data_IF_578474616652
#
_entry.id   IF_578474616652
#
_cell.length_a   1.000
_cell.length_b   1.000
_cell.length_c   1.000
_cell.angle_alpha   90.00
_cell.angle_beta   90.00
_cell.angle_gamma   90.00
#
_symmetry.space_group_name_H-M   'P 1'
#
loop_
_entity.id
_entity.type
_entity.pdbx_description
1 polymer ?
#
# COMPACT_ATOMS: atom_id res chain seq x y z
N UNK A 1 9.36 4.72 4.75
CA UNK A 1 8.47 5.88 4.30
C UNK A 1 9.38 6.39 3.36
N UNK A 2 9.48 5.85 1.93
CA UNK A 2 9.94 6.05 0.90
C UNK A 2 9.42 5.16 -0.13
N UNK A 3 8.05 5.52 -0.78
CA UNK A 3 7.50 4.35 -1.79
C UNK A 3 7.16 5.44 -2.95
N UNK A 4 6.73 6.66 -2.92
CA UNK A 4 5.94 7.68 -3.95
C UNK A 4 7.32 8.40 -4.54
N UNK A 5 8.01 8.18 -5.37
CA UNK A 5 9.28 9.06 -6.22
C UNK A 5 8.82 8.36 -7.38
N UNK A 6 9.01 9.71 -8.43
CA UNK A 6 8.94 10.01 -9.75
C UNK A 6 9.82 10.61 -10.22
N UNK A 7 11.08 10.54 -10.76
CA UNK A 7 12.03 11.24 -11.37
C UNK A 7 12.15 10.96 -13.02
N UNK A 8 12.35 12.57 -13.54
CA UNK A 8 12.52 12.61 -14.75
C UNK A 8 13.93 13.06 -15.02
N UNK A 9 14.78 12.09 -15.75
CA UNK A 9 15.89 12.69 -16.66
C UNK A 9 15.87 12.97 -17.85
N UNK A 10 16.74 13.92 -18.32
CA UNK A 10 16.70 14.89 -19.42
C UNK A 10 18.04 15.30 -19.57
N UNK A 11 17.51 16.24 -20.72
CA UNK A 11 19.08 17.13 -20.69
C UNK A 11 18.14 18.62 -21.09
N UNK A 12 18.89 19.77 -20.61
CA UNK A 12 18.30 20.83 -20.77
C UNK A 12 18.35 21.42 -22.36
N UNK A 13 17.00 21.41 -22.80
CA UNK A 13 16.52 22.42 -24.11
C UNK A 13 16.21 23.73 -23.98
N UNK A 14 16.56 24.33 -25.03
CA UNK A 14 16.55 25.93 -24.96
C UNK A 14 14.89 26.04 -24.87
N UNK A 15 14.41 27.11 -24.02
CA UNK A 15 13.02 27.58 -23.72
C UNK A 15 12.68 28.19 -25.17
N UNK A 16 11.61 28.37 -25.68
CA UNK A 16 11.31 29.59 -26.97
C UNK A 16 10.31 30.55 -26.51
N UNK A 17 10.16 30.17 -24.90
CA UNK A 17 9.35 31.61 -24.22
C UNK A 17 10.57 32.01 -22.99
N UNK A 18 10.43 33.23 -23.44
CA UNK A 18 12.12 33.93 -23.53
C UNK A 18 12.28 34.20 -21.79
N UNK A 19 11.44 33.57 -20.47
CA UNK A 19 11.61 33.92 -18.85
C UNK A 19 12.35 32.84 -18.05
N UNK A 20 12.65 31.86 -18.64
CA UNK A 20 12.90 30.74 -17.52
C UNK A 20 14.46 30.11 -17.39
N UNK A 21 14.93 30.33 -18.08
CA UNK A 21 16.33 29.87 -17.68
C UNK A 21 17.84 30.32 -17.98
N UNK A 22 17.91 31.39 -17.30
CA UNK A 22 19.21 32.25 -16.94
C UNK A 22 20.36 31.34 -16.27
N UNK A 23 20.29 30.62 -15.78
CA UNK A 23 21.09 30.21 -14.83
C UNK A 23 21.56 28.82 -15.05
N UNK A 24 20.81 28.01 -16.17
CA UNK A 24 21.73 26.04 -16.01
C UNK A 24 22.49 26.28 -17.52
N UNK A 25 23.46 25.94 -18.30
CA UNK A 25 24.05 25.58 -19.38
C UNK A 25 23.08 24.36 -19.96
N UNK A 26 23.15 24.77 -21.23
CA UNK A 26 22.45 23.85 -22.35
C UNK A 26 22.94 22.19 -22.58
N UNK A 27 22.45 21.32 -22.83
CA UNK A 27 23.02 20.15 -23.55
C UNK A 27 23.60 19.68 -21.93
N UNK A 28 23.48 19.86 -20.84
CA UNK A 28 23.78 19.61 -19.50
C UNK A 28 22.39 18.20 -19.00
N UNK A 29 22.83 16.93 -18.49
CA UNK A 29 22.26 16.12 -17.98
C UNK A 29 21.50 16.81 -16.69
N UNK A 30 19.93 16.88 -16.77
CA UNK A 30 19.46 17.11 -15.43
C UNK A 30 18.24 15.84 -15.01
N UNK A 31 18.42 16.09 -14.00
CA UNK A 31 17.03 15.24 -13.03
C UNK A 31 16.33 15.96 -12.32
N UNK A 32 15.19 15.86 -12.25
CA UNK A 32 13.74 16.64 -11.50
C UNK A 32 13.20 15.25 -11.05
N UNK A 33 13.01 15.66 -9.76
CA UNK A 33 12.03 15.10 -8.81
C UNK A 33 11.06 15.40 -8.42
N UNK A 34 9.63 14.66 -9.12
CA UNK A 34 8.05 15.50 -8.99
C UNK A 34 7.73 15.36 -7.30
N UNK A 35 7.14 16.56 -7.25
CA UNK A 35 6.62 16.68 -5.44
C UNK A 35 5.29 17.64 -5.92
N UNK A 36 4.41 17.48 -4.96
CA UNK A 36 2.75 17.33 -5.59
C UNK A 36 2.69 18.99 -4.65
N UNK A 37 3.83 19.94 -3.99
CA UNK A 37 3.46 21.43 -3.92
C UNK A 37 3.95 21.80 -5.32
N UNK A 38 4.62 21.49 -6.27
CA UNK A 38 4.63 22.16 -7.31
C UNK A 38 4.14 22.06 -8.65
N UNK A 39 3.68 23.27 -9.26
CA UNK A 39 3.14 22.65 -10.63
C UNK A 39 4.19 22.61 -11.78
N UNK A 40 4.15 21.12 -12.18
CA UNK A 40 4.90 21.21 -13.91
C UNK A 40 4.48 21.27 -14.62
N UNK A 41 4.91 21.60 -16.01
CA UNK A 41 4.27 21.93 -17.50
C UNK A 41 4.70 20.30 -18.65
N UNK A 42 4.18 19.80 -19.11
CA UNK A 42 5.06 18.74 -19.65
C UNK A 42 4.36 19.03 -21.26
N UNK A 43 5.17 18.99 -22.39
CA UNK A 43 5.53 19.09 -23.69
C UNK A 43 5.27 17.69 -23.85
N UNK A 44 4.39 17.79 -25.15
CA UNK A 44 4.28 15.87 -25.79
C UNK A 44 4.16 16.29 -27.19
N UNK A 45 4.93 15.66 -28.35
CA UNK A 45 4.92 16.02 -29.23
C UNK A 45 3.63 14.92 -29.65
N UNK A 46 3.13 13.69 -29.24
CA UNK A 46 1.91 13.22 -29.68
C UNK A 46 0.68 13.04 -28.60
N UNK A 47 0.10 14.40 -28.64
CA UNK A 47 -1.27 13.76 -27.29
C UNK A 47 -2.14 13.09 -28.38
N UNK A 48 -2.59 11.75 -27.86
CA UNK A 48 -3.56 10.26 -28.57
C UNK A 48 -5.04 10.92 -27.49
N UNK A 49 -5.93 10.27 -28.20
CA UNK A 49 -7.01 10.27 -27.57
C UNK A 49 -7.09 9.24 -26.24
N UNK A 50 -6.33 8.19 -25.97
CA UNK A 50 -5.79 7.55 -24.90
C UNK A 50 -5.24 8.32 -24.09
N UNK A 51 -4.38 9.34 -23.91
CA UNK A 51 -3.31 10.05 -23.05
C UNK A 51 -4.43 11.16 -22.56
N UNK A 52 -5.94 11.61 -23.30
CA UNK A 52 -6.66 12.48 -22.96
C UNK A 52 -7.64 11.75 -22.13
N UNK A 53 -7.88 10.13 -22.36
CA UNK A 53 -8.56 9.54 -21.56
C UNK A 53 -7.89 9.44 -20.06
N UNK A 54 -6.54 9.06 -20.59
CA UNK A 54 -5.68 8.55 -18.68
C UNK A 54 -5.91 10.18 -17.83
N UNK A 55 -5.60 11.51 -18.32
CA UNK A 55 -5.86 12.37 -17.84
C UNK A 55 -6.94 12.99 -16.96
N UNK A 56 -8.10 12.23 -17.71
CA UNK A 56 -9.79 12.17 -17.25
C UNK A 56 -9.43 11.48 -16.22
N UNK A 57 -8.76 10.15 -16.21
CA UNK A 57 -9.45 9.47 -15.13
C UNK A 57 -8.53 9.52 -14.12
N UNK A 58 -7.48 10.25 -14.01
CA UNK A 58 -6.34 10.70 -13.31
C UNK A 58 -7.03 11.63 -12.43
N UNK A 59 -7.92 12.27 -12.55
CA UNK A 59 -8.44 13.52 -11.88
C UNK A 59 -9.58 12.99 -11.08
N UNK A 60 -10.37 11.96 -11.49
CA UNK A 60 -11.33 11.37 -11.32
C UNK A 60 -11.24 10.67 -9.98
N UNK A 61 -9.98 9.99 -9.86
CA UNK A 61 -10.10 8.64 -9.15
C UNK A 61 -9.49 9.53 -7.73
N UNK A 62 -9.26 10.95 -7.97
CA UNK A 62 -9.29 11.45 -6.39
C UNK A 62 -10.45 11.24 -5.40
N UNK A 63 -11.33 10.40 -5.95
CA UNK A 63 -12.64 10.70 -4.98
C UNK A 63 -12.60 9.06 -4.82
N UNK A 64 -12.34 8.37 -5.06
CA UNK A 64 -12.34 6.89 -4.89
C UNK A 64 -11.71 6.70 -3.64
N UNK A 65 -12.20 5.56 -2.58
CA UNK A 65 -11.70 5.35 -1.53
C UNK A 65 -10.93 4.43 -1.24
N UNK A 66 -9.68 4.05 -1.39
CA UNK A 66 -8.40 2.84 -1.03
C UNK A 66 -9.41 2.00 -0.12
N UNK A 67 -8.87 0.68 -0.17
CA UNK A 67 -9.55 -0.41 0.30
C UNK A 67 -8.08 -1.42 0.85
N UNK A 68 -7.82 -1.79 2.15
CA UNK A 68 -7.23 -2.16 2.51
C UNK A 68 -7.32 -3.76 2.44
N UNK A 69 -6.48 -4.94 2.05
CA UNK A 69 -6.49 -6.35 2.05
C UNK A 69 -5.44 -6.58 2.78
N UNK A 70 -5.32 -7.89 3.56
CA UNK A 70 -4.67 -8.59 4.20
C UNK A 70 -4.86 -10.03 3.26
N UNK A 71 -3.90 -10.51 3.42
CA UNK A 71 -3.94 -11.58 3.02
C UNK A 71 -2.95 -12.59 3.26
N UNK A 72 -3.33 -13.93 4.18
CA UNK A 72 -2.49 -15.08 4.72
C UNK A 72 -2.61 -16.08 4.83
N UNK A 73 -1.40 -16.96 4.84
CA UNK A 73 -1.44 -18.23 4.84
C UNK A 73 -0.48 -18.80 6.28
N UNK A 74 -0.61 -19.65 6.49
CA UNK A 74 0.11 -20.84 7.66
C UNK A 74 1.15 -20.03 7.30
N UNK A 75 2.12 -19.15 8.19
CA UNK A 75 3.53 -18.45 8.28
C UNK A 75 3.98 -17.31 6.97
N UNK A 76 3.01 -16.91 6.80
CA UNK A 76 2.77 -15.80 5.69
C UNK A 76 1.98 -14.84 5.91
N UNK A 77 1.99 -13.42 5.91
CA UNK A 77 1.03 -12.21 5.81
C UNK A 77 1.58 -11.35 4.86
N UNK A 78 0.64 -11.11 3.99
CA UNK A 78 1.10 -9.65 3.22
C UNK A 78 -0.14 -8.85 3.33
N UNK A 79 0.19 -7.95 4.03
CA UNK A 79 -0.63 -6.26 4.13
C UNK A 79 -0.64 -5.27 3.12
N UNK A 80 -1.60 -5.31 2.42
CA UNK A 80 -1.78 -4.51 0.78
C UNK A 80 -2.73 -3.29 1.16
N UNK A 81 -2.37 -2.55 0.29
CA UNK A 81 -3.22 -1.12 -0.14
C UNK A 81 -3.67 -1.18 -1.80
N UNK A 82 -4.90 -1.02 -1.58
CA UNK A 82 -5.45 -1.44 -3.18
C UNK A 82 -5.75 0.23 -3.20
N UNK A 83 -5.75 0.77 -4.48
CA UNK A 83 -5.44 1.83 -4.76
C UNK A 83 -6.35 1.46 -6.38
N UNK A 84 -7.23 2.51 -7.04
CA UNK A 84 -7.77 2.22 -8.17
C UNK A 84 -6.74 1.73 -9.64
N UNK A 85 -5.44 2.26 -9.32
CA UNK A 85 -4.18 2.00 -10.49
C UNK A 85 -3.67 1.15 -10.34
N UNK A 86 -3.18 0.64 -8.83
CA UNK A 86 -2.32 0.04 -8.25
C UNK A 86 -2.54 -0.78 -6.73
N UNK A 87 -2.00 -2.20 -6.61
CA UNK A 87 -2.24 -2.93 -5.34
C UNK A 87 -0.21 -2.73 -4.62
N UNK A 88 -0.27 -2.07 -3.73
CA UNK A 88 0.80 -1.95 -2.78
C UNK A 88 1.24 -2.52 -1.30
N UNK A 89 1.93 -3.46 -1.77
CA UNK A 89 2.21 -3.97 -0.70
C UNK A 89 3.23 -3.82 0.27
N UNK A 90 2.21 -3.13 1.61
CA UNK A 90 3.22 -2.22 2.48
C UNK A 90 3.85 -2.86 3.75
N UNK A 91 3.37 -4.16 4.08
CA UNK A 91 4.20 -5.12 5.03
C UNK A 91 4.30 -6.84 4.42
N UNK A 92 5.57 -7.67 4.48
CA UNK A 92 5.43 -8.70 4.21
C UNK A 92 5.68 -9.25 5.73
N UNK A 93 4.99 -10.20 6.26
CA UNK A 93 5.44 -10.86 8.02
C UNK A 93 5.33 -12.49 7.11
N UNK A 94 6.62 -13.02 7.61
CA UNK A 94 7.16 -14.29 7.50
C UNK A 94 7.95 -14.46 8.36
N UNK A 95 7.09 -15.93 9.07
CA UNK A 95 6.87 -16.88 10.46
C UNK A 95 7.34 -18.06 10.19
N UNK A 96 8.76 -18.63 10.24
CA UNK A 96 8.19 -19.97 10.15
C UNK A 96 7.73 -21.00 10.72
N UNK A 97 6.73 -21.41 10.79
CA UNK A 97 5.70 -22.36 11.64
C UNK A 97 6.44 -24.00 12.28
N UNK A 98 6.71 -24.30 13.17
CA UNK A 98 7.11 -25.83 13.23
C UNK A 98 5.93 -26.76 12.47
N UNK A 99 6.50 -28.02 12.00
CA UNK A 99 5.42 -29.23 11.70
C UNK A 99 5.01 -30.02 12.81
N UNK A 100 3.37 -30.19 13.03
CA UNK A 100 2.44 -30.86 14.23
C UNK A 100 3.07 -32.21 13.76
N UNK A 101 3.81 -32.55 14.33
CA UNK A 101 4.83 -34.53 14.39
C UNK A 101 4.02 -34.78 15.88
N UNK A 102 4.78 -34.16 17.23
CA UNK A 102 4.67 -34.30 18.38
C UNK A 102 3.53 -33.76 19.29
N UNK A 103 3.01 -34.06 20.52
CA UNK A 103 2.35 -33.21 21.35
C UNK A 103 2.96 -31.60 21.63
N UNK A 104 4.09 -31.89 21.99
CA UNK A 104 5.08 -30.93 22.17
C UNK A 104 4.99 -29.54 21.07
N UNK A 105 5.46 -30.23 20.21
CA UNK A 105 5.26 -29.64 18.77
C UNK A 105 4.22 -28.93 18.22
N UNK A 106 3.28 -29.37 18.99
CA UNK A 106 1.85 -28.70 18.48
C UNK A 106 1.19 -27.69 19.86
N UNK A 107 2.33 -27.85 20.99
CA UNK A 107 2.00 -26.58 21.72
C UNK A 107 2.53 -25.28 21.48
N UNK A 108 4.05 -25.63 20.84
CA UNK A 108 5.42 -24.81 20.10
C UNK A 108 4.32 -24.01 18.79
N UNK A 109 3.66 -24.92 17.79
CA UNK A 109 2.71 -24.70 16.97
C UNK A 109 1.88 -23.77 17.06
N UNK A 110 0.94 -23.43 18.35
CA UNK A 110 0.05 -22.65 18.71
C UNK A 110 0.52 -21.36 19.60
N UNK A 111 1.42 -21.67 20.36
CA UNK A 111 2.55 -20.25 20.88
C UNK A 111 2.76 -19.72 19.61
N UNK A 112 3.30 -20.02 18.32
CA UNK A 112 3.82 -19.45 17.39
C UNK A 112 2.52 -18.55 16.61
N UNK A 113 1.71 -19.47 16.62
CA UNK A 113 0.38 -19.02 15.57
C UNK A 113 0.13 -17.68 16.22
N UNK A 114 0.14 -17.63 17.50
CA UNK A 114 -0.10 -16.44 18.39
C UNK A 114 0.47 -15.05 18.21
N UNK A 115 1.71 -15.52 18.01
CA UNK A 115 2.83 -14.49 18.05
C UNK A 115 2.51 -13.65 16.14
N UNK A 116 2.17 -15.11 15.52
CA UNK A 116 1.91 -14.33 13.92
C UNK A 116 0.78 -13.58 13.84
N UNK A 117 -0.51 -13.92 14.56
CA UNK A 117 -1.49 -13.03 14.35
C UNK A 117 -1.42 -11.65 14.99
N UNK A 118 -0.23 -11.71 16.08
CA UNK A 118 -0.10 -10.21 16.84
C UNK A 118 0.42 -9.35 16.22
N UNK A 119 1.52 -10.00 15.27
CA UNK A 119 2.52 -9.16 14.39
C UNK A 119 1.97 -8.98 13.16
N UNK A 120 0.94 -9.49 12.45
CA UNK A 120 -0.07 -9.34 11.40
C UNK A 120 -0.89 -8.15 12.11
N UNK A 121 -1.74 -8.11 13.27
CA UNK A 121 -2.39 -6.94 13.97
C UNK A 121 -1.64 -5.45 13.76
N UNK A 122 -1.07 -5.42 14.37
CA UNK A 122 0.58 -4.53 14.47
C UNK A 122 0.78 -3.63 13.69
N UNK A 123 1.34 -4.65 11.91
CA UNK A 123 1.11 -4.44 11.20
C UNK A 123 0.33 -4.08 10.06
N UNK A 124 -0.91 -4.15 10.45
CA UNK A 124 -2.56 -3.54 9.80
C UNK A 124 -2.59 -2.25 10.79
N UNK A 125 -2.50 -2.32 11.90
CA UNK A 125 -2.36 -0.57 12.94
C UNK A 125 -1.20 0.37 12.77
N UNK A 126 -0.18 -0.46 12.43
CA UNK A 126 1.17 0.88 11.62
C UNK A 126 0.64 1.10 10.27
N UNK A 127 0.52 0.53 9.55
CA UNK A 127 0.07 1.17 8.18
C UNK A 127 -0.86 1.64 7.22
N UNK A 128 -2.08 1.13 8.20
CA UNK A 128 -3.71 1.93 7.95
C UNK A 128 -3.78 2.90 8.85
N UNK A 129 -3.87 4.11 8.35
CA UNK A 129 -4.72 5.25 9.05
C UNK A 129 -5.85 5.30 8.86
N UNK A 130 -7.04 4.79 9.75
CA UNK A 130 -8.02 4.81 10.06
C UNK A 130 -9.13 5.90 10.30
N UNK A 131 -8.18 7.14 10.04
CA UNK A 131 -9.12 8.62 9.92
C UNK A 131 -10.35 9.04 9.24
N UNK A 132 -9.83 7.81 7.98
CA UNK A 132 -10.83 7.69 6.83
C UNK A 132 -11.68 6.64 6.86
N UNK A 133 -13.03 6.42 6.22
CA UNK A 133 -13.51 4.94 6.05
C UNK A 133 -12.52 4.12 4.70
N UNK A 134 -11.76 3.04 5.58
CA UNK A 134 -11.40 2.43 4.66
C UNK A 134 -11.71 0.75 4.94
N UNK A 135 -12.40 0.29 3.98
CA UNK A 135 -12.66 -1.27 4.24
C UNK A 135 -11.41 -2.19 4.61
N UNK A 136 -11.96 -3.16 5.23
CA UNK A 136 -10.67 -3.98 5.34
C UNK A 136 -10.33 -5.65 4.96
N UNK A 137 -10.13 -6.08 3.79
CA UNK A 137 -10.38 -7.12 2.98
C UNK A 137 -9.34 -8.33 3.93
N UNK A 138 -10.00 -9.39 4.79
CA UNK A 138 -9.18 -10.84 4.86
C UNK A 138 -9.28 -11.90 3.58
N UNK A 139 -8.52 -12.62 3.82
CA UNK A 139 -8.03 -13.54 2.73
C UNK A 139 -7.52 -14.28 3.09
N UNK A 140 -7.83 -15.34 3.24
CA UNK A 140 -6.80 -16.91 3.44
C UNK A 140 -7.76 -17.95 2.91
N UNK A 141 -6.82 -19.28 2.64
CA UNK A 141 -6.89 -20.86 1.88
C UNK A 141 -7.11 -20.98 3.76
N UNK A 142 -8.76 -21.64 3.54
CA UNK A 142 -9.34 -22.26 5.01
C UNK A 142 -9.78 -21.56 5.80
N UNK A 143 -9.80 -21.38 6.67
CA UNK A 143 -9.95 -20.51 8.08
C UNK A 143 -9.48 -19.38 8.86
N UNK A 144 -7.95 -19.50 8.55
CA UNK A 144 -7.39 -18.65 9.20
C UNK A 144 -7.40 -17.09 9.37
N UNK A 145 -8.52 -16.56 8.12
CA UNK A 145 -8.98 -15.52 8.28
C UNK A 145 -10.40 -15.24 8.92
N UNK A 146 -10.69 -16.20 9.08
CA UNK A 146 -12.10 -16.36 10.17
C UNK A 146 -11.15 -15.94 11.27
N UNK A 147 -10.64 -16.66 11.81
CA UNK A 147 -9.53 -16.70 13.12
C UNK A 147 -8.93 -15.67 13.64
N UNK A 148 -8.32 -14.90 12.35
CA UNK A 148 -7.54 -13.91 12.63
C UNK A 148 -8.62 -12.35 13.10
N UNK A 149 -9.56 -12.62 12.39
CA UNK A 149 -11.00 -11.83 12.38
C UNK A 149 -11.29 -11.60 14.08
N UNK A 150 -11.43 -12.79 14.49
CA UNK A 150 -11.95 -13.00 16.04
C UNK A 150 -10.64 -12.20 16.83
N UNK A 151 -9.58 -12.91 16.53
CA UNK A 151 -7.71 -12.37 16.76
C UNK A 151 -8.17 -10.43 17.02
N UNK A 152 -8.09 -10.40 16.26
CA UNK A 152 -8.36 -8.81 15.59
C UNK A 152 -9.55 -8.11 16.54
N UNK A 153 -10.54 -8.64 16.85
CA UNK A 153 -11.53 -7.99 18.02
C UNK A 153 -11.13 -7.81 18.85
N UNK A 154 -10.65 -9.34 19.43
CA UNK A 154 -10.66 -8.95 20.69
C UNK A 154 -9.34 -8.18 21.07
N UNK A 155 -8.11 -8.25 20.53
CA UNK A 155 -7.31 -7.00 20.36
C UNK A 155 -7.35 -5.83 20.36
N UNK A 156 -8.41 -5.26 19.76
CA UNK A 156 -8.57 -4.21 19.40
C UNK A 156 -9.82 -3.33 21.04
N UNK A 157 -10.48 -4.35 21.40
CA UNK A 157 -11.17 -4.26 22.61
C UNK A 157 -10.23 -4.08 23.51
N UNK A 158 -9.20 -4.85 23.56
CA UNK A 158 -7.78 -4.14 24.58
C UNK A 158 -7.67 -3.03 24.78
N UNK A 159 -7.18 -2.66 23.37
CA UNK A 159 -6.54 -1.30 22.91
C UNK A 159 -6.93 -0.10 22.49
N UNK A 160 -8.25 -0.29 22.77
CA UNK A 160 -9.67 0.65 22.57
C UNK A 160 -9.69 1.39 21.20
N UNK A 161 -9.42 0.64 20.56
CA UNK A 161 -9.60 1.03 19.38
C UNK A 161 -11.13 1.13 18.26
N UNK A 162 -11.58 1.97 19.07
CA UNK A 162 -13.24 1.90 18.22
C UNK A 162 -13.30 1.78 16.92
N UNK A 163 -12.35 1.75 15.40
CA UNK A 163 -12.23 1.97 13.85
C UNK A 163 -12.38 1.20 13.82
N UNK A 164 -12.21 -0.48 13.66
CA UNK A 164 -12.25 -1.45 13.27
C UNK A 164 -13.23 -2.34 13.05
N UNK A 165 -14.87 -1.66 13.14
CA UNK A 165 -16.13 -2.14 12.43
C UNK A 165 -16.43 -2.48 10.98
N UNK A 166 -16.13 -2.36 10.25
CA UNK A 166 -15.91 -2.37 8.52
C UNK A 166 -15.12 -3.17 8.25
N UNK A 167 -14.70 -4.51 8.22
CA UNK A 167 -13.89 -5.76 8.40
C UNK A 167 -14.66 -6.71 7.65
N UNK A 168 -14.54 -6.63 6.31
CA UNK A 168 -15.12 -7.75 5.46
C UNK A 168 -14.40 -8.92 5.08
N UNK A 169 -15.14 -10.41 5.06
CA UNK A 169 -14.46 -11.81 4.61
C UNK A 169 -14.30 -11.53 3.22
N UNK A 170 -13.23 -11.98 2.49
CA UNK A 170 -13.21 -12.61 0.87
C UNK A 170 -13.32 -14.31 1.46
N UNK A 171 -14.87 -14.80 0.84
CA UNK A 171 -14.92 -15.85 1.08
C UNK A 171 -14.15 -17.08 1.37
#
# INVERSE_FOLDING_TARGET
>A
MKEEYLRYKGITVTDDTSSTSTNVPLGKFLSFSITYGHQITTFMRHFNKYAKKLSKEAVESQTESDTAAVVLQEGTSHVCLLTPSSTILRQRIEISMPKKKDEIDVDKFNRKTEVFYRATYDAVVKNFNFTEPRMIILCSPGFYARALMKKILRYAEKEQIIQFYRIKKCL
#
